data_IF_612028664365
#
_entry.id   IF_612028664365
#
_cell.length_a   1.000
_cell.length_b   1.000
_cell.length_c   1.000
_cell.angle_alpha   90.00
_cell.angle_beta   90.00
_cell.angle_gamma   90.00
#
_symmetry.space_group_name_H-M   'P 1'
#
loop_
_entity.id
_entity.type
_entity.pdbx_description
1 polymer ?
#
# COMPACT_ATOMS: atom_id res chain seq x y z
N UNK A 1 -17.74 46.24 60.41
CA UNK A 1 -17.89 44.89 60.19
C UNK A 1 -18.55 44.53 59.23
N UNK A 2 -18.12 43.68 58.27
CA UNK A 2 -18.67 43.09 56.63
C UNK A 2 -18.82 43.87 56.21
N UNK A 3 -18.16 44.47 54.68
CA UNK A 3 -18.40 43.65 53.57
C UNK A 3 -19.02 43.15 52.68
N UNK A 4 -18.89 44.06 51.40
CA UNK A 4 -18.68 43.19 49.44
C UNK A 4 -20.28 42.80 49.50
N UNK A 5 -20.80 43.50 48.19
CA UNK A 5 -20.10 43.30 47.02
C UNK A 5 -20.99 43.89 45.79
N UNK A 6 -19.87 44.20 44.94
CA UNK A 6 -19.80 45.18 43.48
C UNK A 6 -20.24 44.15 42.21
N UNK A 7 -21.17 44.12 41.47
CA UNK A 7 -20.72 43.67 40.29
C UNK A 7 -22.16 43.95 39.52
N UNK A 8 -22.67 44.29 38.98
CA UNK A 8 -21.99 44.92 37.22
C UNK A 8 -22.49 43.59 36.00
N UNK A 9 -23.62 43.71 36.05
CA UNK A 9 -23.98 43.32 33.99
C UNK A 9 -22.91 43.05 33.62
N UNK A 10 -22.23 41.90 32.74
CA UNK A 10 -21.46 41.99 32.02
C UNK A 10 -22.44 41.73 30.50
N UNK A 11 -22.37 42.21 29.57
CA UNK A 11 -22.90 42.03 27.89
C UNK A 11 -22.26 40.85 27.48
N UNK A 12 -23.07 40.01 26.74
CA UNK A 12 -22.74 38.90 26.06
C UNK A 12 -22.24 39.14 24.74
N UNK A 13 -20.90 38.92 24.72
CA UNK A 13 -19.92 38.66 23.33
C UNK A 13 -20.46 37.91 22.94
N UNK A 14 -20.48 38.00 21.58
CA UNK A 14 -20.68 36.48 20.82
C UNK A 14 -19.24 35.97 20.57
N UNK A 15 -19.18 34.31 20.49
CA UNK A 15 -18.48 34.06 20.13
C UNK A 15 -17.08 34.64 18.95
N UNK A 16 -16.13 34.66 19.13
CA UNK A 16 -15.17 34.52 17.55
C UNK A 16 -15.38 33.07 16.76
N UNK A 17 -15.24 33.50 15.40
CA UNK A 17 -15.23 32.72 14.48
C UNK A 17 -13.82 32.24 14.43
N UNK A 18 -13.70 30.84 14.99
CA UNK A 18 -12.48 29.81 14.90
C UNK A 18 -12.57 29.60 13.31
N UNK A 19 -11.01 30.11 13.24
CA UNK A 19 -10.27 29.64 11.78
C UNK A 19 -10.50 28.23 11.61
N UNK A 20 -11.11 27.27 10.84
CA UNK A 20 -10.88 25.95 10.57
C UNK A 20 -9.64 26.19 9.19
N UNK A 21 -8.47 25.72 9.99
CA UNK A 21 -7.56 25.42 9.44
C UNK A 21 -8.08 23.81 9.26
N UNK A 22 -8.65 23.30 8.14
CA UNK A 22 -8.55 22.22 7.13
C UNK A 22 -7.43 21.97 7.17
N UNK A 23 -6.96 20.57 7.74
CA UNK A 23 -5.57 20.00 7.34
C UNK A 23 -5.67 19.85 5.43
N UNK A 24 -4.62 20.48 5.24
CA UNK A 24 -4.10 20.49 3.66
C UNK A 24 -4.81 19.16 3.17
N UNK A 25 -5.06 19.17 1.82
CA UNK A 25 -5.74 18.20 0.98
C UNK A 25 -3.91 17.47 1.02
N UNK A 26 -3.72 16.03 1.20
CA UNK A 26 -2.31 15.86 1.37
C UNK A 26 -3.01 14.70 -0.40
N UNK A 27 -1.67 16.00 -1.23
CA UNK A 27 -1.95 15.60 -2.67
C UNK A 27 -1.53 14.09 -3.22
N UNK A 28 -2.95 13.83 -3.46
CA UNK A 28 -2.94 12.33 -4.07
C UNK A 28 -1.58 12.45 -5.39
N UNK A 29 -0.50 12.37 -5.71
CA UNK A 29 -0.04 12.14 -6.94
C UNK A 29 -0.03 10.46 -6.89
N UNK A 30 -0.56 10.83 -7.82
CA UNK A 30 -0.53 9.23 -8.77
C UNK A 30 0.86 9.56 -8.94
N UNK A 31 1.74 8.22 -8.61
CA UNK A 31 3.49 7.98 -8.62
C UNK A 31 2.96 6.62 -9.50
N UNK A 32 3.74 6.85 -10.74
CA UNK A 32 4.05 5.84 -12.13
C UNK A 32 4.99 5.24 -10.79
N UNK A 33 4.04 3.69 -10.56
CA UNK A 33 5.13 2.67 -9.54
C UNK A 33 5.18 1.34 -10.28
N UNK A 34 4.74 1.69 -11.83
CA UNK A 34 5.30 0.51 -12.98
C UNK A 34 3.81 -0.37 -12.32
N UNK A 35 4.14 -1.68 -13.08
CA UNK A 35 3.02 -2.83 -13.52
C UNK A 35 3.02 -4.13 -13.36
N UNK A 36 2.11 -4.79 -13.07
CA UNK A 36 2.07 -6.20 -13.53
C UNK A 36 1.61 -6.67 -14.41
N UNK A 37 1.72 -8.09 -15.12
CA UNK A 37 1.21 -8.12 -16.46
C UNK A 37 1.22 -9.28 -16.38
N UNK A 38 0.02 -10.08 -16.73
CA UNK A 38 -0.18 -11.50 -17.12
C UNK A 38 -0.90 -11.62 -18.19
N UNK A 39 -0.33 -12.20 -19.55
CA UNK A 39 -0.93 -12.68 -20.91
C UNK A 39 -1.03 -11.11 -21.41
N UNK A 40 -1.74 -10.61 -21.64
CA UNK A 40 -1.77 -9.48 -22.12
C UNK A 40 -2.62 -7.80 -21.33
N UNK A 41 -2.67 -8.36 -20.09
CA UNK A 41 -3.62 -7.97 -18.97
C UNK A 41 -2.82 -7.31 -18.02
N UNK A 42 -2.40 -5.98 -18.45
CA UNK A 42 -1.52 -5.12 -17.87
C UNK A 42 -2.41 -4.81 -16.19
N UNK A 43 -1.99 -4.71 -14.72
CA UNK A 43 -2.33 -3.77 -14.19
C UNK A 43 -1.39 -2.98 -13.48
N UNK A 44 -1.97 -1.63 -13.98
CA UNK A 44 -0.95 -0.14 -13.39
C UNK A 44 -0.95 -0.56 -11.90
N UNK A 45 0.26 0.26 -11.48
CA UNK A 45 -0.01 0.65 -10.28
C UNK A 45 0.78 1.87 -9.83
N UNK A 46 -0.35 2.54 -8.75
CA UNK A 46 -0.26 4.04 -8.74
C UNK A 46 -0.06 4.32 -6.74
N UNK A 47 -0.05 3.15 -6.38
CA UNK A 47 -0.20 3.65 -4.81
C UNK A 47 0.44 2.52 -4.34
N UNK A 48 0.81 2.52 -3.34
CA UNK A 48 1.48 1.09 -2.31
C UNK A 48 1.09 1.46 -0.73
N UNK A 49 1.41 0.90 -0.12
CA UNK A 49 1.18 0.66 1.20
C UNK A 49 2.46 -0.55 2.27
N UNK A 50 3.13 0.25 2.66
CA UNK A 50 4.14 -1.19 3.44
C UNK A 50 2.75 -0.92 4.88
N UNK A 51 2.70 -2.68 4.67
CA UNK A 51 2.36 -3.76 5.80
C UNK A 51 2.78 -3.79 7.18
N UNK A 52 2.01 -3.91 8.43
CA UNK A 52 3.09 -4.25 9.47
C UNK A 52 3.42 -5.41 9.36
N UNK A 53 4.66 -6.17 9.77
CA UNK A 53 4.80 -7.45 9.90
C UNK A 53 5.14 -7.70 11.31
N UNK A 54 4.35 -8.57 11.82
CA UNK A 54 5.11 -9.14 13.47
C UNK A 54 6.54 -9.91 13.37
N UNK A 55 6.64 -10.35 12.00
CA UNK A 55 8.13 -10.95 11.90
C UNK A 55 8.83 -10.15 11.25
N UNK A 56 10.04 -9.68 12.38
CA UNK A 56 10.89 -9.13 11.63
C UNK A 56 11.85 -9.09 10.83
N UNK A 57 11.96 -10.37 10.32
CA UNK A 57 12.53 -10.60 9.11
C UNK A 57 11.48 -10.55 7.57
N UNK A 58 10.55 -10.29 7.75
CA UNK A 58 9.34 -9.46 6.66
C UNK A 58 9.19 -8.29 6.53
N UNK A 59 9.38 -8.09 4.75
CA UNK A 59 8.63 -6.67 4.30
C UNK A 59 7.40 -7.08 3.78
N UNK A 60 6.61 -6.37 3.84
CA UNK A 60 5.54 -6.49 3.28
C UNK A 60 4.80 -5.32 2.58
N UNK A 61 4.99 -5.22 1.06
CA UNK A 61 4.30 -4.03 0.30
C UNK A 61 3.10 -3.91 -0.76
N UNK A 62 1.78 -3.47 -0.43
CA UNK A 62 0.25 -3.90 -1.32
C UNK A 62 0.56 -2.48 -2.06
N UNK A 63 0.64 -3.12 -3.24
CA UNK A 63 0.41 -1.96 -4.14
C UNK A 63 -1.21 -2.55 -5.12
N UNK A 64 -1.44 -1.03 -5.63
CA UNK A 64 -2.66 -1.00 -5.77
C UNK A 64 -2.65 0.16 -7.74
N UNK A 65 -4.06 0.11 -8.23
CA UNK A 65 -4.18 0.83 -9.14
C UNK A 65 -4.76 2.23 -8.88
N UNK A 66 -5.29 2.41 -7.69
CA UNK A 66 -5.29 3.38 -7.21
C UNK A 66 -5.24 4.01 -5.60
N UNK A 67 -5.35 5.30 -5.09
CA UNK A 67 -5.21 5.28 -3.99
C UNK A 67 -6.06 4.82 -2.75
N UNK A 68 -5.90 4.32 -1.89
CA UNK A 68 -6.78 3.98 -0.91
C UNK A 68 -7.44 5.48 0.26
N UNK A 69 -8.67 5.44 0.29
CA UNK A 69 -9.82 5.92 1.18
C UNK A 69 -8.88 5.88 2.96
N UNK A 70 -8.76 6.40 3.57
CA UNK A 70 -8.54 6.45 4.82
C UNK A 70 -8.97 5.42 5.97
N UNK A 71 -10.49 4.86 5.42
CA UNK A 71 -11.46 3.94 5.84
C UNK A 71 -10.33 2.30 4.90
N UNK A 72 -10.27 2.47 3.95
CA UNK A 72 -9.72 1.15 3.14
C UNK A 72 -8.77 1.24 3.61
N UNK A 73 -7.41 2.01 4.12
CA UNK A 73 -6.43 1.89 4.56
C UNK A 73 -6.35 1.35 5.79
N UNK A 74 -7.21 1.93 6.82
CA UNK A 74 -7.27 1.28 8.11
C UNK A 74 -7.46 0.16 8.19
N UNK A 75 -8.57 -0.48 7.05
CA UNK A 75 -9.22 -1.68 7.14
C UNK A 75 -8.23 -3.09 6.83
N UNK A 76 -7.42 -2.31 6.05
CA UNK A 76 -6.34 -3.54 5.34
C UNK A 76 -5.20 -3.18 6.46
N UNK A 77 -4.89 -2.27 7.03
CA UNK A 77 -3.82 -2.43 8.49
C UNK A 77 -4.31 -3.42 9.58
N UNK A 78 -5.95 -2.84 9.72
CA UNK A 78 -6.25 -4.46 10.58
C UNK A 78 -6.49 -5.50 10.19
N UNK A 79 -6.63 -5.91 8.93
CA UNK A 79 -6.44 -7.49 8.09
C UNK A 79 -4.76 -7.84 8.16
N UNK A 80 -4.43 -7.80 8.91
CA UNK A 80 -2.49 -8.35 8.71
C UNK A 80 -2.35 -9.42 8.45
N UNK A 81 -2.91 -10.80 8.38
CA UNK A 81 -3.03 -11.89 7.97
C UNK A 81 -3.03 -12.44 6.55
N UNK A 82 -4.31 -11.23 5.86
CA UNK A 82 -4.77 -11.51 4.54
C UNK A 82 -5.43 -10.07 4.62
N UNK A 83 -4.46 -9.06 4.21
CA UNK A 83 -5.02 -7.25 3.59
C UNK A 83 -5.77 -7.55 2.34
N UNK A 84 -5.69 -8.40 1.74
CA UNK A 84 -6.75 -8.52 0.12
C UNK A 84 -8.62 -8.67 0.90
N UNK A 85 -8.68 -9.08 1.84
CA UNK A 85 -9.96 -8.86 2.63
C UNK A 85 -10.92 -7.92 2.47
N UNK A 86 -10.05 -6.71 3.16
CA UNK A 86 -10.47 -5.43 2.93
C UNK A 86 -10.72 -4.86 1.56
N UNK A 87 -9.80 -5.37 0.78
CA UNK A 87 -10.40 -5.12 -0.74
C UNK A 87 -11.71 -5.44 -1.51
N UNK A 88 -11.81 -6.52 -0.64
CA UNK A 88 -13.55 -7.32 -1.11
C UNK A 88 -14.13 -6.54 -1.53
N UNK A 89 -14.69 -5.60 -0.72
CA UNK A 89 -15.42 -4.68 -0.76
C UNK A 89 -15.35 -3.19 -1.86
N UNK A 90 -14.27 -3.07 -1.82
CA UNK A 90 -13.54 -1.55 -2.97
C UNK A 90 -14.11 -1.74 -4.18
N UNK A 91 -14.72 -0.55 -4.96
CA UNK A 91 -14.97 -1.01 -6.48
C UNK A 91 -13.63 -1.20 -6.84
N UNK A 92 -14.06 -2.25 -8.11
CA UNK A 92 -12.78 -2.24 -8.95
C UNK A 92 -13.32 -0.95 -9.84
N UNK A 93 -11.20 -0.30 -10.58
CA UNK A 93 -11.35 0.93 -11.27
C UNK A 93 -11.85 0.40 -12.67
N UNK A 94 -11.53 -0.31 -12.95
CA UNK A 94 -12.27 -1.10 -14.40
C UNK A 94 -13.41 -2.01 -14.06
N UNK A 95 -14.35 -1.83 -13.92
CA UNK A 95 -15.59 -2.94 -13.35
C UNK A 95 -15.89 -3.84 -14.55
N UNK A 96 -15.98 -3.19 -15.83
CA UNK A 96 -15.54 -4.09 -16.97
C UNK A 96 -14.51 -5.20 -17.55
N UNK A 97 -13.78 -4.78 -16.93
CA UNK A 97 -12.48 -5.48 -17.02
C UNK A 97 -12.47 -6.67 -15.68
N UNK A 98 -12.50 -6.30 -14.54
CA UNK A 98 -12.25 -7.05 -13.07
C UNK A 98 -13.34 -6.70 -12.17
N UNK A 99 -14.43 -7.35 -12.08
CA UNK A 99 -15.06 -7.47 -11.08
C UNK A 99 -14.87 -7.12 -9.72
N UNK A 100 -13.87 -7.78 -9.45
CA UNK A 100 -13.19 -7.56 -7.88
C UNK A 100 -12.12 -6.37 -8.81
N UNK A 101 -11.92 -5.36 -6.90
CA UNK A 101 -10.57 -4.51 -6.94
C UNK A 101 -9.22 -5.77 -7.15
N UNK A 102 -8.31 -5.42 -8.19
CA UNK A 102 -7.21 -6.05 -8.36
C UNK A 102 -6.19 -5.01 -7.29
N UNK A 103 -5.01 -5.89 -6.85
CA UNK A 103 -4.03 -5.93 -6.06
C UNK A 103 -2.59 -6.60 -6.89
N UNK A 104 -1.93 -6.38 -6.07
CA UNK A 104 -0.36 -6.46 -5.70
C UNK A 104 0.20 -6.80 -4.35
N UNK A 105 0.38 -7.71 -3.47
CA UNK A 105 1.38 -8.16 -2.24
C UNK A 105 2.27 -8.58 -2.93
N UNK A 106 3.58 -7.35 -2.36
CA UNK A 106 5.01 -8.47 -2.14
C UNK A 106 5.36 -8.29 -1.05
N UNK A 107 6.30 -9.77 -0.67
CA UNK A 107 7.06 -9.82 0.48
C UNK A 107 8.26 -9.92 -0.10
N UNK A 108 9.19 -9.23 0.93
CA UNK A 108 10.51 -9.78 0.94
C UNK A 108 10.84 -10.54 2.25
N UNK A 109 11.46 -11.61 2.43
CA UNK A 109 12.11 -12.46 2.98
C UNK A 109 13.44 -12.59 3.30
N UNK A 110 13.94 -11.56 4.46
CA UNK A 110 15.46 -11.30 5.09
C UNK A 110 16.06 -12.53 5.99
N UNK A 111 17.62 -12.21 5.47
CA UNK A 111 18.04 -13.39 6.30
C UNK A 111 19.02 -12.21 7.83
N UNK A 112 18.06 -10.84 7.80
CA UNK A 112 18.54 -9.93 9.44
C UNK A 112 17.24 -8.79 9.02
N UNK A 113 17.18 -8.44 9.97
CA UNK A 113 16.17 -7.59 10.20
C UNK A 113 16.63 -6.23 9.44
N UNK A 114 17.45 -5.94 9.04
CA UNK A 114 18.14 -4.49 8.09
C UNK A 114 17.46 -4.53 6.99
N UNK A 115 16.59 -4.18 6.62
CA UNK A 115 15.92 -3.87 5.36
C UNK A 115 16.92 -3.40 4.66
N UNK A 116 17.14 -3.99 3.62
CA UNK A 116 18.27 -4.06 2.51
C UNK A 116 18.36 -5.48 1.53
N UNK A 117 19.16 -4.72 0.35
CA UNK A 117 18.81 -5.52 -1.37
C UNK A 117 19.81 -6.56 -0.71
N UNK A 118 20.24 -6.60 -0.03
CA UNK A 118 21.79 -7.89 0.36
C UNK A 118 21.22 -8.89 1.26
N UNK A 119 20.22 -8.26 2.35
CA UNK A 119 19.64 -9.14 3.20
C UNK A 119 18.39 -9.68 2.50
N UNK A 120 18.01 -9.65 1.42
CA UNK A 120 17.11 -10.65 0.72
C UNK A 120 17.32 -11.77 0.53
N UNK A 121 16.94 -12.75 0.81
CA UNK A 121 17.04 -13.97 0.72
C UNK A 121 15.61 -14.67 -0.07
N UNK A 122 14.71 -14.45 0.11
CA UNK A 122 13.26 -14.67 -0.98
C UNK A 122 12.72 -13.60 -1.40
N UNK A 123 11.42 -13.93 -1.73
CA UNK A 123 10.20 -13.14 -1.96
C UNK A 123 9.04 -13.83 -2.19
N UNK A 124 7.90 -13.41 -1.96
CA UNK A 124 6.37 -13.76 -2.70
C UNK A 124 6.05 -12.83 -2.97
N UNK A 125 5.22 -12.93 -4.20
CA UNK A 125 4.12 -12.03 -4.90
C UNK A 125 2.78 -12.75 -5.00
N UNK A 126 1.65 -12.18 -4.56
CA UNK A 126 0.49 -12.28 -4.81
C UNK A 126 -0.31 -11.25 -5.81
N UNK A 127 -0.32 -11.74 -6.56
CA UNK A 127 -1.89 -11.14 -7.92
C UNK A 127 -3.11 -11.26 -7.94
N UNK A 128 -3.91 -10.57 -7.38
CA UNK A 128 -5.01 -11.14 -7.24
C UNK A 128 -5.78 -10.16 -7.99
N UNK A 129 -6.81 -10.95 -9.18
CA UNK A 129 -8.03 -10.17 -9.44
C UNK A 129 -7.41 -9.90 -11.12
N UNK A 130 -6.32 -10.61 -11.63
CA UNK A 130 -5.62 -10.00 -12.97
C UNK A 130 -5.87 -11.49 -13.83
N UNK A 131 -6.20 -11.24 -14.93
CA UNK A 131 -6.81 -11.28 -16.20
C UNK A 131 -7.98 -12.31 -16.13
N UNK A 132 -8.23 -13.60 -15.02
CA UNK A 132 -8.99 -13.95 -14.39
C UNK A 132 -9.92 -13.90 -13.21
N UNK A 133 -11.51 -14.08 -13.49
CA UNK A 133 -12.41 -13.82 -12.40
C UNK A 133 -11.78 -14.60 -10.80
N UNK A 134 -11.29 -13.90 -9.92
CA UNK A 134 -10.78 -14.72 -8.84
C UNK A 134 -9.50 -15.26 -8.84
N UNK A 135 -8.85 -15.24 -9.67
CA UNK A 135 -7.56 -15.72 -10.08
C UNK A 135 -6.37 -15.08 -9.26
N UNK A 136 -5.80 -15.75 -8.24
CA UNK A 136 -4.26 -15.74 -7.71
C UNK A 136 -3.27 -16.07 -7.96
N UNK A 137 -2.37 -15.39 -8.72
CA UNK A 137 -0.54 -16.09 -8.39
C UNK A 137 -0.06 -15.88 -7.83
N UNK A 138 0.67 -16.85 -6.88
CA UNK A 138 1.14 -16.98 -6.04
C UNK A 138 2.74 -17.45 -6.09
N UNK A 139 3.47 -16.45 -6.20
CA UNK A 139 4.71 -17.09 -6.41
C UNK A 139 6.19 -16.85 -5.58
N UNK A 140 6.86 -18.10 -5.39
CA UNK A 140 7.40 -17.84 -4.31
C UNK A 140 8.92 -18.01 -4.87
N UNK A 141 10.18 -17.20 -4.48
CA UNK A 141 11.58 -17.75 -5.29
C UNK A 141 12.46 -17.30 -4.10
N UNK A 142 13.51 -17.45 -4.59
CA UNK A 142 15.01 -17.11 -4.40
C UNK A 142 14.98 -15.42 -4.77
N UNK A 143 15.57 -14.61 -4.05
CA UNK A 143 15.78 -13.38 -4.95
C UNK A 143 17.16 -13.56 -5.48
N UNK A 144 17.15 -12.99 -7.16
CA UNK A 144 18.25 -12.89 -7.74
C UNK A 144 18.06 -11.54 -8.60
N UNK A 145 19.37 -11.57 -8.87
CA UNK A 145 19.63 -10.39 -10.51
C UNK A 145 18.93 -10.44 -11.45
N UNK A 146 17.91 -9.55 -11.72
CA UNK A 146 16.85 -10.11 -13.00
C UNK A 146 15.49 -10.74 -12.58
N UNK A 147 15.36 -11.19 -11.25
CA UNK A 147 14.01 -12.21 -10.86
C UNK A 147 13.98 -11.93 -9.55
N UNK A 148 13.27 -10.70 -8.91
CA UNK A 148 12.85 -10.29 -7.60
C UNK A 148 13.51 -9.11 -7.22
N UNK A 149 13.96 -8.54 -6.07
CA UNK A 149 14.45 -7.43 -5.26
C UNK A 149 15.24 -7.38 -6.15
N UNK A 150 16.25 -6.13 -6.81
CA UNK A 150 17.05 -5.47 -7.57
C UNK A 150 17.45 -4.12 -6.50
N UNK A 151 16.93 -3.58 -5.92
CA UNK A 151 16.83 -2.30 -5.31
C UNK A 151 15.94 -2.38 -4.14
N UNK A 152 16.45 -2.59 -2.64
CA UNK A 152 15.77 -2.06 -1.54
C UNK A 152 16.22 -1.92 -0.10
N UNK A 153 15.48 -0.52 0.10
CA UNK A 153 16.06 -0.28 1.15
C UNK A 153 14.57 0.29 2.02
N UNK A 154 14.51 0.03 3.09
CA UNK A 154 13.44 0.60 3.53
C UNK A 154 13.78 1.17 5.38
N UNK A 155 13.68 2.46 6.11
CA UNK A 155 14.34 3.60 6.60
C UNK A 155 13.56 4.84 6.77
N UNK A 156 13.27 5.26 8.13
CA UNK A 156 12.73 6.57 8.45
C UNK A 156 11.11 6.84 7.89
N UNK A 157 10.88 5.46 7.72
CA UNK A 157 8.81 5.43 6.69
C UNK A 157 9.10 5.28 5.81
N UNK A 158 10.08 5.82 4.91
CA UNK A 158 10.44 6.00 3.01
C UNK A 158 11.25 4.95 3.06
N UNK A 159 10.18 3.91 1.81
CA UNK A 159 10.78 3.17 0.84
C UNK A 159 11.00 3.26 -0.08
N UNK A 160 12.12 2.85 -0.59
CA UNK A 160 12.86 2.62 -1.87
C UNK A 160 12.94 1.16 -2.22
N UNK A 161 12.45 1.07 -3.44
CA UNK A 161 12.07 -0.52 -4.22
C UNK A 161 12.38 -0.30 -5.37
N UNK A 162 13.49 -1.65 -6.51
CA UNK A 162 13.25 -2.02 -7.13
C UNK A 162 12.58 -3.12 -7.34
N UNK A 163 11.06 -3.87 -7.87
CA UNK A 163 11.40 -5.08 -7.98
C UNK A 163 10.78 -5.56 -9.20
N UNK A 164 11.61 -6.40 -9.83
CA UNK A 164 11.41 -6.85 -11.24
C UNK A 164 11.38 -8.45 -11.25
N UNK A 165 10.70 -8.91 -12.38
CA UNK A 165 11.08 -10.69 -12.40
C UNK A 165 9.97 -10.88 -13.76
N UNK A 166 9.70 -12.60 -13.33
CA UNK A 166 9.08 -13.28 -14.40
C UNK A 166 8.59 -14.50 -13.68
N UNK A 167 7.68 -15.13 -14.25
CA UNK A 167 7.06 -16.65 -14.31
C UNK A 167 6.85 -17.05 -14.71
N UNK A 168 6.98 -17.88 -15.07
CA UNK A 168 5.84 -18.62 -16.63
C UNK A 168 5.45 -20.23 -16.09
N UNK A 169 4.14 -20.43 -16.32
CA UNK A 169 3.56 -20.90 -15.67
C UNK A 169 2.92 -21.82 -16.72
N UNK A 170 2.10 -23.40 -16.65
CA UNK A 170 2.23 -23.92 -18.00
C UNK A 170 1.06 -23.45 -19.11
N UNK A 171 0.54 -22.13 -18.78
CA UNK A 171 -0.57 -21.72 -19.89
C UNK A 171 0.03 -20.36 -20.42
N UNK A 172 0.69 -19.37 -19.20
CA UNK A 172 0.54 -18.39 -19.10
C UNK A 172 2.01 -17.70 -18.49
N UNK A 173 2.18 -16.47 -18.68
CA UNK A 173 3.65 -15.79 -18.25
C UNK A 173 3.24 -14.74 -17.55
N UNK A 174 3.42 -14.56 -16.21
CA UNK A 174 3.64 -13.02 -15.36
C UNK A 174 5.04 -12.37 -15.82
N UNK A 175 5.08 -11.04 -15.49
CA UNK A 175 6.19 -10.21 -15.46
C UNK A 175 5.69 -8.98 -14.99
N UNK A 176 6.91 -8.43 -13.94
CA UNK A 176 6.64 -7.10 -13.41
C UNK A 176 7.78 -6.45 -12.95
N UNK A 177 7.43 -5.37 -13.00
CA UNK A 177 8.15 -4.25 -13.03
C UNK A 177 7.67 -2.72 -12.31
N UNK A 178 8.15 -3.07 -10.91
CA UNK A 178 7.43 -2.38 -9.99
C UNK A 178 8.92 -1.60 -9.27
N UNK A 179 8.41 -0.29 -8.95
CA UNK A 179 9.24 0.91 -8.88
C UNK A 179 8.96 1.61 -7.91
N UNK A 180 9.44 2.19 -6.38
CA UNK A 180 9.10 2.87 -5.69
C UNK A 180 10.71 4.26 -5.36
N UNK A 181 10.42 5.50 -5.21
CA UNK A 181 11.96 6.05 -5.51
C UNK A 181 11.99 7.29 -4.71
N UNK A 182 11.43 7.16 -3.25
CA UNK A 182 11.10 7.98 -2.41
C UNK A 182 12.23 8.23 -1.42
#
# INVERSE_FOLDING_TARGET
>A
MLLALVGCDQAATPPAATPSTSPAVVQTQSLDLGSYTKNQTVLELQHYLVLPSDDPLKLRVLFTPDALSDTERQQVLENRSFPGMALFQKASPEPARWQWYPYVLVEAHLDRPEVSTENVTSFYVMAYGIEEQNFTDNISAPSQPGNGFEQLEYRDGLLRMRFAGKADFSDSRAHWDIRVSE
#
